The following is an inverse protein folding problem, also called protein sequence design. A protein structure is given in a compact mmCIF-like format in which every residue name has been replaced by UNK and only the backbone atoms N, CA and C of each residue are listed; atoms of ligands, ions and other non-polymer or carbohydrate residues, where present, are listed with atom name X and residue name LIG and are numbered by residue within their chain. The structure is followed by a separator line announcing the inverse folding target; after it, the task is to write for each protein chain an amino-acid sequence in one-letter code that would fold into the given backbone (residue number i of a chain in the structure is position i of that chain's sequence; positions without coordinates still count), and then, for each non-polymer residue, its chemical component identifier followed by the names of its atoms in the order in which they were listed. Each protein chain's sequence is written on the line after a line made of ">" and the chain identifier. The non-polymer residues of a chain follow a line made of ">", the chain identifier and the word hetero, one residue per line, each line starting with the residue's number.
data_IF_098799208274
#
_entry.id   IF_098799208274
#
_cell.length_a   1.000
_cell.length_b   1.000
_cell.length_c   1.000
_cell.angle_alpha   90.00
_cell.angle_beta   90.00
_cell.angle_gamma   90.00
#
_symmetry.space_group_name_H-M   'P 1'
#
loop_
_entity.id
_entity.type
_entity.pdbx_description
1 polymer ?
#
# COMPACT_ATOMS: atom_id res chain seq x y z
N UNK A 1 13.59 -9.50 -7.77
CA UNK A 1 11.77 -9.72 -7.91
C UNK A 1 11.97 -8.01 -7.55
N UNK A 2 10.95 -7.44 -8.24
CA UNK A 2 10.85 -5.93 -7.87
C UNK A 2 10.53 -5.58 -6.91
N UNK A 3 10.85 -4.85 -5.54
CA UNK A 3 10.61 -4.82 -4.19
C UNK A 3 10.28 -3.11 -3.96
N UNK A 4 9.19 -2.81 -3.38
CA UNK A 4 8.55 -1.66 -2.54
C UNK A 4 8.41 -1.40 -1.20
N UNK A 5 8.57 0.08 -1.03
CA UNK A 5 8.45 0.34 0.50
C UNK A 5 6.88 1.11 0.48
N UNK A 6 5.97 0.62 0.53
CA UNK A 6 4.58 1.61 0.84
C UNK A 6 4.15 2.50 2.28
N UNK A 7 4.35 3.58 2.11
CA UNK A 7 4.34 4.72 3.34
C UNK A 7 2.53 5.01 3.43
N UNK A 8 1.90 4.69 4.44
CA UNK A 8 0.69 5.02 4.69
C UNK A 8 0.66 6.17 5.31
N UNK A 9 0.67 7.42 5.22
CA UNK A 9 0.49 8.85 5.64
C UNK A 9 -0.46 8.60 7.33
N UNK A 10 0.23 9.15 8.05
CA UNK A 10 -0.54 8.76 9.42
C UNK A 10 -0.38 8.20 10.53
N UNK A 11 -1.42 7.66 11.24
CA UNK A 11 -1.27 6.74 12.11
C UNK A 11 -1.35 7.07 13.50
N UNK A 12 -2.27 5.64 14.69
CA UNK A 12 -2.61 5.98 15.55
C UNK A 12 -3.03 7.34 16.56
N UNK A 13 -1.91 8.46 16.89
CA UNK A 13 -2.84 9.62 17.49
C UNK A 13 -2.32 10.57 16.64
N UNK A 14 -1.88 10.69 15.14
CA UNK A 14 -1.63 11.20 14.11
C UNK A 14 -3.19 10.94 13.48
N UNK A 15 -4.30 11.52 13.41
CA UNK A 15 -5.11 11.28 12.06
C UNK A 15 -5.19 11.70 10.92
N UNK A 16 -3.79 12.65 10.28
CA UNK A 16 -3.57 13.51 9.78
C UNK A 16 -4.85 14.31 9.25
N UNK A 17 -5.27 14.89 7.76
CA UNK A 17 -6.48 15.80 8.20
C UNK A 17 -8.32 14.94 8.42
N UNK A 18 -8.45 16.10 8.55
CA UNK A 18 -9.50 15.49 9.17
C UNK A 18 -11.02 16.35 8.95
N UNK A 19 -12.21 15.80 7.96
CA UNK A 19 -13.38 16.77 7.54
C UNK A 19 -14.47 15.60 7.49
N UNK A 20 -15.26 16.06 8.16
CA UNK A 20 -16.88 15.38 8.69
C UNK A 20 -17.04 14.09 9.31
N UNK A 21 -15.45 13.89 10.36
CA UNK A 21 -15.51 12.54 10.87
C UNK A 21 -14.70 11.49 9.95
N UNK A 22 -14.04 11.94 8.79
CA UNK A 22 -13.34 11.10 7.91
C UNK A 22 -12.18 11.94 8.37
N UNK A 23 -11.03 10.79 8.33
CA UNK A 23 -9.67 10.41 8.67
C UNK A 23 -8.92 10.05 7.41
N UNK A 24 -8.17 10.98 7.59
CA UNK A 24 -7.20 10.78 5.92
C UNK A 24 -5.81 9.25 6.87
N UNK A 25 -5.58 9.12 7.86
CA UNK A 25 -5.34 7.77 8.16
C UNK A 25 -5.57 7.05 7.73
N UNK A 26 -6.98 6.65 7.40
CA UNK A 26 -7.76 5.37 7.87
C UNK A 26 -8.21 5.51 5.75
N UNK A 27 -8.42 6.90 4.79
CA UNK A 27 -8.12 6.71 3.68
C UNK A 27 -6.76 5.74 2.88
N UNK A 28 -5.57 6.21 3.63
CA UNK A 28 -4.14 6.07 3.34
C UNK A 28 -4.17 4.88 3.41
N UNK A 29 -4.02 4.04 4.58
CA UNK A 29 -4.32 2.78 5.45
C UNK A 29 -5.36 1.87 4.07
N UNK A 30 -6.34 1.73 4.08
CA UNK A 30 -7.56 1.61 3.26
C UNK A 30 -6.65 0.94 2.27
N UNK A 31 -6.76 2.33 1.35
CA UNK A 31 -6.43 2.47 -0.26
C UNK A 31 -4.73 1.46 -0.17
N UNK A 32 -3.77 2.05 0.54
CA UNK A 32 -2.38 1.64 0.10
C UNK A 32 -2.71 -0.11 0.15
N UNK A 33 -3.36 -0.75 0.98
CA UNK A 33 -3.41 -2.14 1.48
C UNK A 33 -3.84 -2.58 0.43
N UNK A 34 -5.01 -1.89 -0.40
CA UNK A 34 -5.82 -2.84 -1.55
C UNK A 34 -4.62 -2.80 -2.74
N UNK A 35 -4.22 -1.48 -2.88
CA UNK A 35 -2.87 -1.45 -4.28
C UNK A 35 -1.96 -2.57 -3.63
N UNK A 36 -1.33 -2.60 -2.61
CA UNK A 36 -0.33 -3.83 -2.61
C UNK A 36 -0.35 -5.15 -2.77
N UNK A 37 -2.12 -5.46 -2.33
CA UNK A 37 -2.29 -6.60 -2.50
C UNK A 37 -2.64 -6.93 -4.01
N UNK A 38 -2.93 -5.78 -5.12
CA UNK A 38 -2.87 -6.15 -6.49
C UNK A 38 -1.49 -6.21 -7.08
N UNK A 39 -0.63 -5.61 -6.36
CA UNK A 39 1.25 -5.70 -6.77
C UNK A 39 1.14 -6.90 -6.43
N UNK A 40 1.35 -7.50 -4.96
CA UNK A 40 1.65 -8.92 -4.74
C UNK A 40 0.99 -9.82 -5.20
N UNK A 41 0.01 -10.06 -6.17
CA UNK A 41 -0.96 -10.95 -7.01
C UNK A 41 0.66 -11.03 -8.48
N UNK A 42 1.17 -9.71 -8.91
CA UNK A 42 1.53 -9.54 -9.66
C UNK A 42 3.32 -10.28 -9.58
N UNK A 43 3.44 -10.50 -8.61
CA UNK A 43 4.75 -10.78 -7.90
C UNK A 43 5.81 -9.59 -7.73
N UNK A 44 5.38 -8.60 -7.15
CA UNK A 44 5.82 -7.80 -6.71
C UNK A 44 6.31 -7.56 -4.78
N UNK A 45 6.91 -7.62 -4.19
CA UNK A 45 7.16 -7.65 -2.80
C UNK A 45 6.77 -6.62 -2.57
N UNK A 46 5.75 -6.34 -1.58
CA UNK A 46 5.76 -4.61 -1.02
C UNK A 46 5.99 -4.78 0.55
N UNK A 47 6.87 -4.19 0.89
CA UNK A 47 6.89 -3.52 2.67
C UNK A 47 5.53 -2.10 3.04
N UNK A 48 5.31 -2.72 4.37
CA UNK A 48 4.52 -1.49 3.94
C UNK A 48 5.60 -0.82 5.94
N UNK A 49 5.57 0.46 6.36
CA UNK A 49 5.55 1.28 6.98
C UNK A 49 4.83 0.87 8.25
N UNK A 50 3.64 1.05 8.44
CA UNK A 50 2.46 0.01 9.54
C UNK A 50 1.17 -0.57 8.25
N UNK A 51 0.83 -1.35 8.68
CA UNK A 51 -0.10 -2.82 8.21
C UNK A 51 -1.63 -2.30 9.01
N UNK A 52 -1.56 -1.22 10.41
CA UNK A 52 -2.79 -0.80 11.02
C UNK A 52 -2.65 0.07 11.53
N UNK A 53 -3.85 0.59 12.70
CA UNK A 53 -4.06 1.85 12.83
C UNK A 53 -2.81 2.34 13.89
N UNK A 54 -1.84 2.14 13.11
CA UNK A 54 -0.74 2.74 15.02
C UNK A 54 0.00 3.97 14.54
N UNK A 55 0.66 4.66 15.23
CA UNK A 55 1.67 5.89 15.52
C UNK A 55 2.75 5.06 14.84
N UNK A 56 3.51 5.95 13.56
CA UNK A 56 4.81 5.94 13.07
C UNK A 56 5.17 7.46 12.61
N UNK A 57 6.02 7.61 13.23
CA UNK A 57 7.38 8.84 13.26
C UNK A 57 7.86 8.85 11.71
N UNK A 58 7.99 10.14 11.07
CA UNK A 58 8.75 10.36 10.26
C UNK A 58 10.01 9.83 10.18
N UNK A 59 10.77 9.87 11.11
CA UNK A 59 11.88 9.07 11.72
C UNK A 59 11.55 7.98 11.20
N UNK A 60 10.63 6.91 11.96
CA UNK A 60 10.82 5.87 12.10
C UNK A 60 10.23 5.31 10.60
N UNK A 61 9.46 6.08 9.61
CA UNK A 61 9.28 5.80 7.95
C UNK A 61 10.42 5.88 7.16
N UNK A 62 11.28 6.97 7.41
CA UNK A 62 12.58 6.85 6.90
C UNK A 62 13.54 5.85 7.13
N UNK A 63 13.88 5.52 8.75
CA UNK A 63 14.88 4.65 8.73
C UNK A 63 14.07 2.99 8.30
N UNK A 64 12.35 2.96 8.55
CA UNK A 64 12.34 1.48 7.81
C UNK A 64 12.67 1.37 6.17
N UNK A 65 12.60 2.27 5.07
CA UNK A 65 12.98 2.17 3.83
C UNK A 65 14.31 2.17 3.55
N UNK A 66 15.22 2.60 4.55
CA UNK A 66 16.95 2.58 5.18
C UNK A 66 17.27 1.56 5.47
N UNK A 67 16.59 0.74 5.78
CA UNK A 67 17.31 -0.61 6.24
C UNK A 67 16.65 -1.75 5.51
N UNK A 68 15.99 -1.65 4.28
CA UNK A 68 15.89 -2.21 3.22
C UNK A 68 16.86 -1.97 2.19
N UNK A 69 16.70 -2.69 1.20
CA UNK A 69 16.95 -1.86 -0.31
C UNK A 69 15.61 -2.12 -1.04
N UNK A 70 14.71 -1.32 -1.87
CA UNK A 70 13.89 -1.13 -2.66
C UNK A 70 13.78 -0.54 -3.55
N UNK A 71 13.07 -0.58 -4.71
CA UNK A 71 12.91 0.06 -6.26
C UNK A 71 12.49 1.06 -6.16
N UNK A 72 11.06 1.66 -5.56
CA UNK A 72 10.32 2.71 -4.86
C UNK A 72 10.32 2.93 -3.97
N UNK A 73 9.97 3.86 -3.08
CA UNK A 73 9.25 4.71 -2.40
C UNK A 73 8.27 4.79 -2.58
N UNK A 74 6.98 4.87 -2.10
CA UNK A 74 5.45 5.60 -2.65
C UNK A 74 4.75 5.74 -0.99
N UNK A 75 4.81 7.25 -0.68
CA UNK A 75 4.13 7.43 0.10
C UNK A 75 2.19 7.83 -0.15
N UNK A 76 1.60 7.46 0.69
CA UNK A 76 0.06 7.64 0.44
C UNK A 76 0.01 8.48 1.27
N UNK A 77 -1.42 9.81 0.45
CA UNK A 77 -1.82 10.87 1.35
C UNK A 77 -3.16 11.54 0.93
N UNK A 78 -4.07 12.32 1.55
CA UNK A 78 -5.19 12.91 1.37
C UNK A 78 -4.67 14.02 1.23
N UNK A 79 -5.00 15.09 0.57
CA UNK A 79 -4.45 16.73 0.72
C UNK A 79 -5.78 17.45 1.62
N UNK A 80 -5.32 18.42 2.21
CA UNK A 80 -6.53 19.47 2.31
C UNK A 80 -5.87 20.73 2.56
N UNK A 81 -6.99 22.00 2.67
CA UNK A 81 -6.98 23.01 2.43
C UNK A 81 -7.87 24.12 2.71
N UNK A 82 -8.50 24.28 2.24
CA UNK A 82 -9.77 25.34 3.31
C UNK A 82 -10.72 24.51 2.36
N UNK A 83 -11.97 23.99 3.62
CA UNK A 83 -12.94 23.27 3.17
C UNK A 83 -14.09 23.34 1.50
N UNK A 84 -14.28 22.55 0.67
CA UNK A 84 -14.48 23.18 -0.58
C UNK A 84 -14.06 23.64 -1.71
N UNK A 85 -12.70 24.30 -1.18
CA UNK A 85 -12.06 24.96 -2.04
C UNK A 85 -11.08 24.71 -3.35
N UNK A 86 -10.47 23.18 -2.74
CA UNK A 86 -9.45 22.88 -3.34
C UNK A 86 -10.48 21.40 -4.03
N UNK A 87 -9.53 21.22 -5.18
CA UNK A 87 -10.17 19.62 -5.33
C UNK A 87 -8.94 19.10 -6.68
N UNK A 88 -8.49 17.90 -6.78
CA UNK A 88 -7.61 17.45 -7.62
C UNK A 88 -6.69 16.75 -7.20
N UNK A 89 -5.76 15.81 -7.90
CA UNK A 89 -5.13 14.86 -7.20
C UNK A 89 -3.51 15.56 -7.72
N UNK A 90 -3.00 15.45 -6.52
CA UNK A 90 -1.84 15.74 -7.01
C UNK A 90 -0.15 14.53 -6.50
N UNK A 91 1.13 14.60 -7.23
CA UNK A 91 1.40 13.80 -7.03
C UNK A 91 3.08 14.36 -6.83
N UNK A 92 3.81 14.48 -5.56
CA UNK A 92 4.80 14.84 -5.10
C UNK A 92 5.97 14.33 -5.23
N UNK A 93 7.70 14.80 -6.04
CA UNK A 93 8.78 14.04 -5.81
C UNK A 93 10.07 15.03 -4.87
N UNK A 94 10.75 14.78 -4.12
CA UNK A 94 11.88 15.58 -3.79
C UNK A 94 12.55 16.42 -4.38
N UNK A 95 13.02 17.76 -4.02
CA UNK A 95 13.27 18.86 -5.33
C UNK A 95 13.92 18.73 -6.41
N UNK A 96 15.31 17.66 -6.46
CA UNK A 96 16.17 17.54 -7.14
C UNK A 96 15.92 16.02 -7.26
N UNK A 97 14.54 15.45 -7.59
CA UNK A 97 14.70 14.15 -7.38
C UNK A 97 14.94 13.12 -8.83
N UNK A 98 15.68 11.98 -9.38
CA UNK A 98 16.06 12.03 -10.44
C UNK A 98 14.88 11.48 -11.08
N UNK A 99 15.07 10.91 -12.17
CA UNK A 99 14.08 10.80 -13.63
C UNK A 99 13.16 9.85 -13.24
N UNK A 100 13.94 8.23 -12.59
CA UNK A 100 13.01 7.61 -11.97
C UNK A 100 11.59 7.83 -11.30
N UNK A 101 12.02 8.75 -10.27
CA UNK A 101 10.77 8.92 -9.62
C UNK A 101 10.00 10.00 -10.07
N UNK A 102 10.19 11.11 -11.40
CA UNK A 102 9.36 12.29 -11.62
C UNK A 102 8.71 10.92 -12.72
N UNK A 103 8.97 10.34 -13.73
CA UNK A 103 8.56 9.24 -14.83
C UNK A 103 7.23 8.18 -13.80
N UNK A 104 8.28 7.88 -12.76
CA UNK A 104 6.61 7.26 -11.79
C UNK A 104 5.35 8.21 -11.67
N UNK A 105 5.83 9.23 -10.54
CA UNK A 105 4.99 10.27 -10.35
C UNK A 105 4.22 11.04 -11.38
N UNK A 106 4.60 10.83 -12.86
CA UNK A 106 3.92 11.38 -13.55
C UNK A 106 2.41 10.26 -14.67
N UNK A 107 3.54 8.80 -14.56
CA UNK A 107 2.21 7.65 -14.61
C UNK A 107 1.52 7.89 -13.48
N UNK A 108 1.68 8.03 -12.17
CA UNK A 108 0.56 7.86 -11.31
C UNK A 108 -0.53 8.79 -11.17
N UNK A 109 -0.01 9.96 -11.42
CA UNK A 109 -0.93 11.65 -11.69
C UNK A 109 -1.39 11.45 -12.75
N UNK A 110 -0.96 10.99 -14.23
CA UNK A 110 -2.10 10.70 -15.39
C UNK A 110 -3.07 9.17 -14.61
N UNK A 111 -2.48 8.91 -14.28
CA UNK A 111 -3.45 7.02 -14.17
C UNK A 111 -5.01 7.81 -13.68
N UNK A 112 -4.54 8.79 -12.33
CA UNK A 112 -5.70 9.17 -11.47
C UNK A 112 -6.33 10.18 -11.86
N UNK A 113 -5.95 10.85 -13.06
CA UNK A 113 -6.83 11.74 -13.59
C UNK A 113 -7.64 11.23 -15.05
N UNK A 114 -7.27 10.54 -15.46
CA UNK A 114 -8.09 9.28 -16.09
C UNK A 114 -9.22 8.59 -15.11
N UNK A 115 -9.04 8.42 -13.88
CA UNK A 115 -10.24 8.11 -13.01
C UNK A 115 -11.13 9.15 -12.75
N UNK A 116 -10.90 10.34 -13.13
CA UNK A 116 -11.44 11.43 -13.37
C UNK A 116 -11.41 12.42 -12.29
N UNK A 117 -10.26 12.62 -11.33
CA UNK A 117 -9.69 13.41 -11.13
C UNK A 117 -9.23 14.92 -11.23
N UNK A 118 -9.18 15.88 -10.86
CA UNK A 118 -8.55 17.07 -11.42
C UNK A 118 -7.26 16.87 -11.71
N UNK A 119 -6.84 17.21 -12.41
CA UNK A 119 -5.09 17.25 -12.47
C UNK A 119 -4.62 18.83 -11.84
N UNK A 120 -4.01 18.33 -10.84
CA UNK A 120 -2.82 19.71 -10.35
C UNK A 120 -1.56 19.46 -10.39
N UNK A 121 -1.13 17.88 -11.51
CA UNK A 121 0.20 18.24 -11.52
C UNK A 121 1.39 17.41 -10.84
N UNK A 122 2.23 16.73 -11.23
CA UNK A 122 3.33 16.52 -10.67
C UNK A 122 4.38 18.24 -10.18
N UNK A 123 4.43 17.60 -8.66
CA UNK A 123 5.12 18.86 -8.16
C UNK A 123 6.34 18.35 -7.31
N UNK A 124 7.49 19.44 -6.93
CA UNK A 124 8.46 19.22 -5.96
C UNK A 124 8.40 19.87 -4.65
N UNK A 125 8.27 19.34 -3.55
CA UNK A 125 8.65 19.52 -2.10
C UNK A 125 9.55 19.42 -1.11
N UNK A 126 9.61 19.71 -0.05
CA UNK A 126 10.66 19.09 0.89
C UNK A 126 10.03 18.60 1.68
N UNK A 127 9.26 17.30 1.74
CA UNK A 127 8.71 16.46 2.42
C UNK A 127 9.82 15.54 2.98
N UNK A 128 9.37 15.35 4.53
CA UNK A 128 10.98 14.48 5.07
C UNK A 128 10.49 13.12 4.32
N UNK A 129 9.55 13.07 4.26
CA UNK A 129 9.66 11.16 3.68
C UNK A 129 10.03 11.00 2.37
N UNK A 130 10.02 11.97 1.73
CA UNK A 130 10.43 12.10 0.67
C UNK A 130 12.35 12.71 0.20
N UNK A 131 12.84 13.32 1.38
CA UNK A 131 13.79 13.81 1.68
C UNK A 131 15.24 12.58 2.08
N UNK A 132 14.14 12.18 3.03
CA UNK A 132 15.14 11.42 4.35
C UNK A 132 15.14 9.68 3.52
N UNK A 133 14.52 9.57 2.15
CA UNK A 133 14.56 8.23 1.99
C UNK A 133 15.84 7.56 0.97
N UNK A 134 16.04 6.56 0.59
CA UNK A 134 17.20 6.30 -0.09
C UNK A 134 16.69 6.16 -1.51
N UNK A 135 16.29 5.21 -1.47
CA UNK A 135 15.22 4.79 -3.19
C UNK A 135 14.52 5.98 -3.73
N UNK A 136 14.69 6.33 -5.07
CA UNK A 136 13.34 6.79 -5.98
C UNK A 136 11.80 7.11 -5.15
N UNK A 137 11.29 8.23 -4.76
CA UNK A 137 10.49 8.32 -3.61
C UNK A 137 9.71 9.16 -4.66
N UNK A 138 8.63 9.03 -4.29
CA UNK A 138 6.78 9.86 -4.59
C UNK A 138 6.26 9.63 -3.33
N UNK A 139 5.16 11.35 -3.64
CA UNK A 139 4.29 11.05 -2.27
C UNK A 139 2.84 11.29 -2.86
N UNK A 140 1.80 10.49 -2.72
CA UNK A 140 0.26 10.57 -4.09
C UNK A 140 -0.42 11.48 -2.93
N UNK A 141 -1.32 12.47 -3.31
CA UNK A 141 -2.54 12.79 -2.87
C UNK A 141 -3.44 12.41 -3.62
N UNK A 142 -4.03 11.49 -2.85
CA UNK A 142 -4.91 10.92 -3.51
C UNK A 142 -6.41 12.49 -3.44
N UNK A 143 -6.56 13.36 -3.66
CA UNK A 143 -7.48 14.20 -3.76
C UNK A 143 -7.69 14.87 -2.34
N UNK A 144 -8.48 16.23 -2.34
CA UNK A 144 -8.97 16.58 -1.14
C UNK A 144 -9.65 16.05 -0.22
N UNK A 145 -9.28 15.46 1.20
CA UNK A 145 -10.40 14.81 2.29
C UNK A 145 -11.34 15.82 2.44
N UNK A 146 -11.07 17.47 2.57
CA UNK A 146 -11.93 18.74 2.57
C UNK A 146 -12.61 18.93 1.63
N UNK A 147 -13.15 17.97 0.56
CA UNK A 147 -13.68 18.38 -0.91
C UNK A 147 -14.80 16.91 -1.09
N UNK A 148 -16.22 17.41 -1.14
CA UNK A 148 -17.31 16.35 -0.97
C UNK A 148 -17.15 15.69 -2.35
N UNK A 149 -16.62 16.46 -3.68
CA UNK A 149 -16.59 15.81 -5.13
C UNK A 149 -15.76 14.63 -5.22
N UNK A 150 -14.16 14.74 -4.29
CA UNK A 150 -13.00 14.39 -4.34
C UNK A 150 -13.14 13.25 -3.64
N UNK A 151 -13.91 13.27 -2.41
CA UNK A 151 -14.55 12.23 -1.43
C UNK A 151 -15.51 11.04 -2.25
N UNK A 152 -16.48 11.39 -3.19
CA UNK A 152 -17.27 10.88 -3.81
C UNK A 152 -16.51 10.62 -5.20
N UNK A 153 -15.56 10.59 -5.42
CA UNK A 153 -14.88 9.98 -6.59
C UNK A 153 -14.07 8.46 -5.80
N UNK A 154 -13.71 9.22 -5.09
CA UNK A 154 -12.18 8.06 -3.98
C UNK A 154 -13.28 6.77 -3.50
N UNK A 155 -14.68 6.70 -3.34
CA UNK A 155 -15.23 6.53 -2.61
C UNK A 155 -16.19 5.39 -3.74
N UNK A 156 -16.65 5.79 -4.54
CA UNK A 156 -17.23 5.84 -5.82
C UNK A 156 -16.78 4.92 -6.88
N UNK A 157 -15.27 5.24 -7.08
CA UNK A 157 -14.16 4.80 -7.61
C UNK A 157 -13.54 4.10 -7.69
N UNK A 158 -12.86 3.56 -5.89
CA UNK A 158 -11.98 2.88 -5.03
C UNK A 158 -11.62 2.26 -6.10
N UNK A 159 -12.40 1.13 -6.99
CA UNK A 159 -11.63 0.19 -6.99
C UNK A 159 -10.79 0.59 -8.57
N UNK A 160 -11.03 0.94 -8.83
CA UNK A 160 -10.73 2.03 -10.35
C UNK A 160 -9.26 2.48 -9.77
N UNK A 161 -9.30 3.28 -8.76
CA UNK A 161 -8.31 4.06 -8.27
C UNK A 161 -7.16 3.02 -7.75
N UNK A 162 -7.34 2.19 -6.95
CA UNK A 162 -6.33 0.89 -6.56
C UNK A 162 -5.85 0.63 -8.17
N UNK A 163 -6.82 0.15 -8.95
CA UNK A 163 -6.56 -0.22 -10.41
C UNK A 163 -5.44 0.35 -10.93
N UNK A 164 -5.97 1.84 -11.43
CA UNK A 164 -4.70 2.64 -11.79
C UNK A 164 -3.68 2.97 -10.80
N UNK A 165 -3.40 2.97 -9.85
CA UNK A 165 -2.23 3.45 -9.12
C UNK A 165 -1.39 1.72 -9.18
N UNK A 166 -1.72 0.69 -9.72
CA UNK A 166 -1.08 -0.41 -9.46
C UNK A 166 -0.43 -0.47 -10.72
N UNK A 167 -1.74 -0.29 -11.69
CA UNK A 167 -1.10 0.00 -13.03
C UNK A 167 0.02 0.65 -13.77
N UNK A 168 0.21 2.11 -13.26
CA UNK A 168 1.02 2.91 -13.33
C UNK A 168 2.46 2.18 -12.59
N UNK A 169 2.55 1.48 -11.24
CA UNK A 169 3.62 1.15 -10.56
C UNK A 169 4.06 -0.11 -11.41
N UNK A 170 2.87 -0.92 -12.01
CA UNK A 170 3.33 -2.13 -12.64
C UNK A 170 4.28 -1.92 -14.13
N UNK A 171 4.04 -0.76 -14.56
CA UNK A 171 3.78 -0.49 -16.02
C UNK A 171 5.79 0.54 -15.88
N UNK A 172 5.39 1.13 -14.70
CA UNK A 172 6.96 1.52 -14.29
C UNK A 172 8.04 0.35 -13.61
N UNK A 173 7.61 -0.67 -13.55
CA UNK A 173 8.48 -1.96 -12.74
C UNK A 173 8.91 -2.81 -14.07
N UNK A 174 7.90 -2.55 -15.17
CA UNK A 174 7.95 -3.20 -16.62
C UNK A 174 7.56 -4.40 -16.50
N UNK A 175 6.43 -5.01 -15.52
CA UNK A 175 5.90 -5.90 -14.86
C UNK A 175 4.19 -6.04 -15.66
N UNK A 176 3.63 -7.02 -16.48
CA UNK A 176 2.45 -7.14 -16.67
C UNK A 176 1.65 -7.24 -15.63
N UNK A 177 0.18 -5.92 -15.70
CA UNK A 177 -0.74 -6.54 -14.96
C UNK A 177 -1.81 -7.82 -15.67
N UNK A 178 -1.74 -8.27 -14.17
CA UNK A 178 -2.48 -9.56 -14.51
C UNK A 178 -4.08 -9.39 -13.70
N UNK A 179 -4.68 -9.22 -14.83
CA UNK A 179 -6.04 -9.56 -14.56
C UNK A 179 -6.86 -10.65 -13.84
N UNK A 180 -7.62 -10.63 -12.91
CA UNK A 180 -8.23 -11.53 -12.83
C UNK A 180 -9.21 -12.51 -13.61
N UNK A 181 -8.59 -13.29 -14.91
CA UNK A 181 -9.65 -14.73 -15.31
C UNK A 181 -9.58 -15.24 -15.03
N UNK A 182 -10.44 -15.58 -14.25
CA UNK A 182 -10.71 -17.03 -13.38
C UNK A 182 -11.44 -16.67 -12.26
N UNK A 183 -12.88 -16.88 -11.87
CA UNK A 183 -12.91 -17.97 -10.41
C UNK A 183 -11.89 -18.49 -9.77
N UNK A 184 -11.74 -18.22 -8.30
CA UNK A 184 -11.00 -19.10 -8.15
C UNK A 184 -11.07 -20.68 -8.33
N UNK A 185 -9.91 -21.48 -8.47
CA UNK A 185 -10.46 -22.62 -8.84
C UNK A 185 -11.58 -23.30 -8.13
N UNK A 186 -12.41 -24.25 -8.58
CA UNK A 186 -13.49 -24.45 -8.08
C UNK A 186 -13.65 -25.59 -7.03
N UNK A 187 -11.79 -25.94 -7.13
CA UNK A 187 -11.80 -26.65 -5.61
C UNK A 187 -11.47 -25.41 -4.46
N UNK A 188 -12.21 -25.97 -3.31
CA UNK A 188 -11.87 -25.39 -2.38
C UNK A 188 -10.56 -25.14 -1.71
N UNK A 189 -10.21 -23.49 -1.95
CA UNK A 189 -8.79 -23.29 -1.68
C UNK A 189 -8.35 -23.50 -0.09
N UNK A 190 -7.77 -24.47 0.04
CA UNK A 190 -7.37 -24.80 1.28
C UNK A 190 -6.01 -23.93 1.61
N UNK A 191 -5.93 -22.79 2.71
CA UNK A 191 -4.62 -22.11 3.49
C UNK A 191 -4.25 -23.12 4.46
N UNK A 192 -2.93 -23.54 4.47
CA UNK A 192 -2.03 -24.52 5.06
C UNK A 192 -1.58 -23.50 5.87
N UNK A 193 -1.67 -23.27 7.04
CA UNK A 193 0.08 -22.43 8.53
C UNK A 193 0.50 -23.78 8.87
N UNK A 194 1.88 -23.76 8.59
CA UNK A 194 3.02 -25.06 8.77
C UNK A 194 3.07 -24.32 10.68
N UNK A 195 2.72 -24.33 11.69
CA UNK A 195 3.18 -24.31 13.19
C UNK A 195 4.70 -24.62 13.36
N UNK A 196 5.53 -25.17 12.65
CA UNK A 196 6.64 -25.77 12.68
C UNK A 196 7.31 -26.62 12.58
N UNK A 197 8.85 -27.23 12.49
CA UNK A 197 8.82 -28.75 13.28
C UNK A 197 9.29 -28.87 13.91
N UNK A 198 9.05 -29.94 14.55
CA UNK A 198 9.04 -30.52 16.31
C UNK A 198 10.21 -31.66 15.88
N UNK A 199 11.21 -31.45 17.00
CA UNK A 199 12.41 -32.94 17.12
C UNK A 199 11.39 -34.02 17.76
N UNK A 200 10.44 -34.07 18.78
CA UNK A 200 9.91 -34.56 19.28
C UNK A 200 8.36 -34.80 19.23
N UNK A 201 8.31 -36.09 19.05
CA UNK A 201 6.62 -36.17 18.12
C UNK A 201 5.71 -35.82 18.93
N UNK A 202 5.80 -36.25 20.64
CA UNK A 202 4.95 -35.63 21.19
C UNK A 202 4.59 -34.36 21.40
N UNK A 203 5.17 -33.21 21.18
CA UNK A 203 5.41 -31.79 21.12
C UNK A 203 4.20 -31.67 19.73
N UNK A 204 4.73 -32.06 18.28
CA UNK A 204 3.93 -31.90 17.16
C UNK A 204 1.93 -32.52 17.70
N UNK A 205 1.97 -33.66 18.64
CA UNK A 205 0.40 -33.87 18.80
C UNK A 205 0.35 -33.23 19.66
N UNK A 206 0.74 -32.65 20.64
CA UNK A 206 0.31 -31.37 21.67
C UNK A 206 -0.17 -30.16 20.84
N UNK A 207 0.52 -29.85 19.63
CA UNK A 207 0.05 -28.92 19.03
C UNK A 207 -1.21 -29.03 17.93
N UNK A 208 -1.45 -30.25 17.23
CA UNK A 208 -2.51 -30.83 16.62
C UNK A 208 -3.32 -30.55 17.66
N UNK A 209 -3.73 -31.02 18.51
CA UNK A 209 -4.49 -31.31 19.82
C UNK A 209 -5.51 -29.81 19.99
N UNK A 210 -3.87 -28.80 20.55
CA UNK A 210 -4.49 -27.15 20.32
C UNK A 210 -5.13 -26.47 19.43
N UNK A 211 -4.68 -27.58 18.09
CA UNK A 211 -5.48 -26.64 17.14
C UNK A 211 -6.76 -26.96 17.08
N UNK A 212 -7.10 -28.04 16.82
CA UNK A 212 -8.36 -28.77 17.12
C UNK A 212 -9.43 -28.74 17.95
N UNK A 213 -8.52 -28.51 19.03
CA UNK A 213 -9.63 -27.50 20.09
C UNK A 213 -9.63 -26.11 19.78
N UNK A 214 -9.49 -25.48 18.87
CA UNK A 214 -9.17 -24.29 18.50
C UNK A 214 -10.21 -24.18 16.95
N UNK A 215 -10.88 -25.05 16.86
CA UNK A 215 -11.72 -25.20 15.69
C UNK A 215 -10.84 -25.17 14.46
N UNK A 216 -9.59 -25.74 14.28
CA UNK A 216 -8.82 -26.03 13.22
C UNK A 216 -9.05 -27.16 12.81
N UNK A 217 -9.09 -27.47 11.47
CA UNK A 217 -8.62 -29.04 11.02
C UNK A 217 -6.65 -28.66 10.93
N UNK A 218 -6.00 -30.05 11.63
CA UNK A 218 -4.65 -29.95 11.62
C UNK A 218 -4.47 -31.55 11.56
N UNK A 219 -3.03 -32.19 11.11
CA UNK A 219 -2.32 -33.13 11.26
C UNK A 219 -1.06 -32.80 11.04
N UNK A 220 -0.18 -33.87 11.07
CA UNK A 220 1.24 -34.20 11.58
C UNK A 220 2.10 -34.82 9.86
N UNK A 221 2.27 -33.88 9.86
CA UNK A 221 3.26 -34.15 7.97
C UNK A 221 4.69 -34.73 8.75
N UNK A 222 4.86 -36.02 8.34
CA UNK A 222 6.14 -36.74 8.35
C UNK A 222 7.08 -35.75 7.58
N UNK A 223 7.88 -35.12 7.86
CA UNK A 223 9.21 -35.06 6.89
C UNK A 223 10.27 -35.69 7.57
N UNK A 224 11.01 -36.75 6.53
CA UNK A 224 12.40 -37.47 7.20
C UNK A 224 13.36 -36.26 6.27
N UNK A 225 14.73 -35.91 7.59
CA UNK A 225 15.47 -35.10 6.83
C UNK A 225 16.61 -35.76 5.51
#
# INVERSE_FOLDING_TARGET
>A
MARLCFDYGHGGEDPGAIYKGRCEKDDTLNLGRAVAKELRRCGVIVDETRTKDITVSLKERSSFEKSGRYDYFISFHRNAFKPEKAKGVETYTYLNQGAKAKELANKIQSSLVDVGFTDRGVKAANFHVLRETKAPAVLIEIGFIDNAHDNQLFDNKFEKIVKAISKAILSQLGIKYITSTGSPPSGQSLYRVMAGSFKERENAERQVKKLKSAGFDATIMIFNK
#
